data_IF_026576749882
#
_entry.id   IF_026576749882
#
_cell.length_a   1.000
_cell.length_b   1.000
_cell.length_c   1.000
_cell.angle_alpha   90.00
_cell.angle_beta   90.00
_cell.angle_gamma   90.00
#
_symmetry.space_group_name_H-M   'P 1'
#
loop_
_entity.id
_entity.type
_entity.pdbx_description
1 polymer ?
#
# COMPACT_ATOMS: atom_id res chain seq x y z
N UNK A 1 -39.43 72.32 13.84
CA UNK A 1 -40.26 71.10 13.76
C UNK A 1 -39.93 69.75 13.36
N UNK A 2 -40.08 69.12 14.89
CA UNK A 2 -41.81 68.09 15.14
C UNK A 2 -41.54 67.61 13.89
N UNK A 3 -42.33 66.20 13.84
CA UNK A 3 -42.56 65.36 15.21
C UNK A 3 -42.60 63.95 14.23
N UNK A 4 -42.11 63.16 15.29
CA UNK A 4 -43.16 61.77 15.77
C UNK A 4 -42.80 60.19 14.21
N UNK A 5 -43.08 59.49 14.29
CA UNK A 5 -43.92 58.45 15.55
C UNK A 5 -44.52 57.01 15.32
N UNK A 6 -44.47 55.90 16.00
CA UNK A 6 -45.15 54.41 15.93
C UNK A 6 -44.14 53.69 15.35
N UNK A 7 -43.83 52.49 16.05
CA UNK A 7 -44.62 52.10 17.15
C UNK A 7 -45.41 50.77 16.45
N UNK A 8 -44.96 49.42 16.86
CA UNK A 8 -46.17 48.58 17.14
C UNK A 8 -45.22 47.07 17.23
N UNK A 9 -45.45 46.48 18.69
CA UNK A 9 -44.80 45.29 18.64
C UNK A 9 -46.19 44.56 19.33
N UNK A 10 -46.61 43.24 19.03
CA UNK A 10 -47.13 42.13 19.98
C UNK A 10 -46.56 40.96 19.64
N UNK A 11 -45.80 40.14 20.04
CA UNK A 11 -46.09 39.34 21.81
C UNK A 11 -46.49 38.85 21.58
N UNK A 12 -46.03 36.74 21.76
CA UNK A 12 -46.43 36.07 22.58
C UNK A 12 -47.73 34.87 22.50
N UNK A 13 -47.04 33.95 22.28
CA UNK A 13 -47.65 32.81 23.08
C UNK A 13 -46.76 31.12 22.62
N UNK A 14 -46.20 30.65 24.05
CA UNK A 14 -46.04 29.44 23.44
C UNK A 14 -46.74 28.47 24.24
N UNK A 15 -47.09 27.07 23.82
CA UNK A 15 -46.85 25.99 25.05
C UNK A 15 -47.03 24.89 24.37
N UNK A 16 -46.11 23.70 25.02
CA UNK A 16 -45.48 22.69 24.76
C UNK A 16 -47.32 21.97 24.97
N UNK A 17 -46.86 20.45 24.47
CA UNK A 17 -47.87 18.76 24.78
C UNK A 17 -47.22 17.81 24.20
N UNK A 18 -47.00 16.74 24.63
CA UNK A 18 -46.45 15.51 24.46
C UNK A 18 -47.65 14.93 23.54
N UNK A 19 -46.93 13.84 22.73
CA UNK A 19 -48.37 12.79 22.10
C UNK A 19 -47.67 12.37 21.10
N UNK A 20 -47.07 10.80 22.18
CA UNK A 20 -46.79 9.73 21.21
C UNK A 20 -48.37 8.92 19.92
N UNK A 21 -47.76 8.31 18.98
CA UNK A 21 -48.22 7.20 18.40
C UNK A 21 -47.04 6.63 17.44
N UNK A 22 -47.28 4.99 17.98
CA UNK A 22 -46.96 4.52 16.97
C UNK A 22 -48.23 4.45 16.00
N UNK A 23 -47.89 4.55 14.46
CA UNK A 23 -48.85 3.56 13.38
C UNK A 23 -48.17 3.19 12.51
N UNK A 24 -48.56 1.76 11.95
CA UNK A 24 -47.98 0.40 11.15
C UNK A 24 -48.42 1.06 10.13
N UNK A 25 -47.41 0.46 9.35
CA UNK A 25 -47.64 -0.47 7.85
C UNK A 25 -48.69 -0.18 6.55
N UNK A 26 -47.80 0.01 5.64
CA UNK A 26 -48.36 -0.31 3.87
C UNK A 26 -47.43 0.11 3.08
N UNK A 27 -46.52 -0.69 2.91
CA UNK A 27 -46.74 -1.99 1.90
C UNK A 27 -46.78 -0.89 0.03
N UNK A 28 -45.45 -1.42 -0.65
CA UNK A 28 -46.10 -1.05 -1.88
C UNK A 28 -44.64 -2.00 -2.49
N UNK A 29 -45.73 -2.65 -3.45
CA UNK A 29 -45.53 -3.78 -4.47
C UNK A 29 -45.30 -2.81 -5.82
N UNK A 30 -43.78 -2.50 -6.40
CA UNK A 30 -43.94 -3.10 -7.82
C UNK A 30 -42.75 -3.57 -7.83
N UNK A 31 -42.85 -5.29 -8.62
CA UNK A 31 -41.97 -5.92 -9.22
C UNK A 31 -41.75 -5.91 -10.81
N UNK A 32 -40.36 -6.21 -11.26
CA UNK A 32 -40.23 -6.93 -12.26
C UNK A 32 -40.23 -5.88 -13.49
N UNK A 33 -39.53 -5.76 -14.14
CA UNK A 33 -38.67 -5.81 -15.40
C UNK A 33 -37.64 -4.84 -15.47
N UNK A 34 -36.22 -5.77 -15.80
CA UNK A 34 -36.21 -6.53 -17.34
C UNK A 34 -34.84 -7.81 -16.95
N UNK A 35 -35.07 -8.76 -17.72
CA UNK A 35 -34.72 -9.55 -18.40
C UNK A 35 -35.45 -10.25 -19.78
N UNK A 36 -34.29 -10.22 -20.47
CA UNK A 36 -34.08 -10.42 -21.79
C UNK A 36 -34.26 -9.17 -22.86
N UNK A 37 -32.55 -9.37 -23.62
CA UNK A 37 -32.52 -9.49 -24.42
C UNK A 37 -31.10 -10.56 -25.24
N UNK A 38 -31.34 -11.03 -26.53
CA UNK A 38 -30.58 -12.55 -26.93
C UNK A 38 -29.53 -11.65 -27.94
N UNK A 39 -28.39 -12.70 -27.41
CA UNK A 39 -28.04 -13.37 -28.52
C UNK A 39 -27.56 -12.54 -29.84
N UNK A 40 -26.91 -12.03 -30.56
CA UNK A 40 -26.52 -12.44 -31.98
C UNK A 40 -24.93 -13.12 -32.08
N UNK A 41 -24.64 -13.71 -32.70
CA UNK A 41 -23.85 -14.79 -32.98
C UNK A 41 -23.46 -13.62 -34.18
N UNK A 42 -21.78 -13.44 -34.41
CA UNK A 42 -21.19 -13.26 -35.38
C UNK A 42 -19.94 -14.40 -35.04
N UNK A 43 -19.27 -14.62 -36.36
CA UNK A 43 -18.50 -15.14 -36.43
C UNK A 43 -17.14 -14.72 -37.05
N UNK A 44 -16.19 -15.15 -36.77
CA UNK A 44 -14.65 -14.76 -38.00
C UNK A 44 -14.15 -13.52 -37.31
N UNK A 45 -12.60 -13.87 -37.57
CA UNK A 45 -11.64 -15.10 -37.84
C UNK A 45 -10.80 -14.60 -36.96
N UNK A 46 -9.96 -16.02 -36.30
CA UNK A 46 -8.46 -16.22 -35.51
C UNK A 46 -7.42 -15.36 -36.38
N UNK A 47 -6.69 -14.66 -35.85
CA UNK A 47 -5.36 -14.63 -36.08
C UNK A 47 -4.82 -13.93 -35.20
N UNK A 48 -3.43 -15.02 -34.77
CA UNK A 48 -1.82 -14.96 -35.36
C UNK A 48 -1.40 -14.48 -34.51
N UNK A 49 -0.46 -15.62 -33.46
CA UNK A 49 0.52 -15.59 -33.17
C UNK A 49 1.72 -14.94 -33.96
N UNK A 50 2.24 -14.36 -32.98
CA UNK A 50 3.76 -13.87 -33.59
C UNK A 50 5.14 -14.37 -32.74
N UNK A 51 5.86 -15.63 -33.58
CA UNK A 51 6.77 -16.11 -33.12
C UNK A 51 7.92 -15.51 -32.90
N UNK A 52 8.58 -15.37 -32.21
CA UNK A 52 9.98 -15.64 -31.69
C UNK A 52 11.10 -15.79 -32.87
N UNK A 53 11.85 -15.35 -32.74
CA UNK A 53 13.39 -15.04 -34.08
C UNK A 53 13.76 -16.73 -33.93
N UNK A 54 14.12 -17.31 -34.68
CA UNK A 54 15.57 -18.40 -35.39
C UNK A 54 16.52 -18.50 -34.78
N UNK A 55 16.66 -19.49 -33.59
CA UNK A 55 18.48 -20.07 -33.67
C UNK A 55 17.66 -21.50 -34.14
N UNK A 56 18.63 -22.02 -35.03
CA UNK A 56 18.25 -23.62 -35.93
C UNK A 56 19.37 -24.51 -34.81
N UNK A 57 19.02 -25.61 -34.98
CA UNK A 57 19.97 -27.04 -34.35
C UNK A 57 20.33 -27.51 -32.99
N UNK A 58 20.15 -29.15 -32.71
CA UNK A 58 19.52 -30.41 -33.12
C UNK A 58 19.16 -31.24 -32.77
N UNK A 59 18.24 -32.21 -33.75
CA UNK A 59 17.70 -33.06 -33.13
C UNK A 59 18.17 -34.80 -32.61
N UNK A 60 18.43 -34.90 -32.01
CA UNK A 60 18.84 -36.17 -31.44
C UNK A 60 17.80 -36.75 -31.05
N UNK A 61 17.66 -38.01 -31.55
CA UNK A 61 16.72 -39.69 -31.60
C UNK A 61 16.36 -39.56 -29.89
N UNK A 62 14.86 -40.02 -29.45
CA UNK A 62 14.45 -40.23 -28.36
C UNK A 62 14.97 -41.29 -27.28
N UNK A 63 14.28 -41.05 -26.15
CA UNK A 63 14.61 -41.93 -25.03
C UNK A 63 13.06 -41.71 -24.64
N UNK A 64 12.39 -43.49 -24.22
CA UNK A 64 11.07 -42.65 -24.00
C UNK A 64 10.46 -42.74 -22.19
N UNK A 65 9.54 -41.67 -21.96
CA UNK A 65 9.11 -40.98 -20.87
C UNK A 65 9.23 -42.24 -19.96
N UNK A 66 10.19 -40.90 -18.91
CA UNK A 66 10.10 -41.09 -17.58
C UNK A 66 9.03 -39.85 -17.00
N UNK A 67 7.92 -40.10 -16.58
CA UNK A 67 6.64 -38.95 -16.21
C UNK A 67 8.19 -38.42 -14.84
N UNK A 68 8.38 -37.55 -15.19
CA UNK A 68 9.14 -36.92 -13.61
C UNK A 68 8.27 -35.76 -12.81
N UNK A 69 7.34 -36.14 -11.83
CA UNK A 69 6.63 -35.43 -10.73
C UNK A 69 7.49 -34.35 -10.68
N UNK A 70 7.17 -33.01 -11.19
CA UNK A 70 8.03 -31.98 -10.60
C UNK A 70 8.59 -31.71 -9.49
N UNK A 71 9.86 -31.92 -9.03
CA UNK A 71 10.56 -31.83 -7.69
C UNK A 71 9.50 -30.73 -6.61
N UNK A 72 8.98 -31.32 -6.03
CA UNK A 72 8.61 -30.10 -5.12
C UNK A 72 9.49 -28.78 -4.77
N UNK A 73 8.92 -28.04 -5.14
CA UNK A 73 9.54 -26.83 -5.41
C UNK A 73 10.09 -26.63 -3.95
N UNK A 74 11.66 -26.36 -3.42
CA UNK A 74 11.83 -25.76 -1.78
C UNK A 74 11.00 -24.72 -1.83
N UNK A 75 10.38 -24.12 -0.96
CA UNK A 75 9.96 -22.78 -0.44
C UNK A 75 11.05 -22.27 -0.49
N UNK A 76 11.07 -21.02 -0.83
CA UNK A 76 11.93 -19.73 -0.61
C UNK A 76 12.25 -19.28 1.04
N UNK A 77 13.49 -19.15 1.31
CA UNK A 77 13.85 -18.99 2.71
C UNK A 77 13.78 -17.23 2.88
N UNK A 78 13.03 -17.25 4.26
CA UNK A 78 12.80 -15.61 4.65
C UNK A 78 13.83 -15.05 4.94
N UNK A 79 14.39 -13.82 4.91
CA UNK A 79 15.20 -12.82 5.26
C UNK A 79 15.42 -13.08 6.93
N UNK A 80 16.68 -13.54 7.57
CA UNK A 80 16.75 -13.56 8.43
C UNK A 80 16.41 -11.62 9.35
N UNK A 81 17.07 -10.93 8.80
CA UNK A 81 16.74 -9.48 9.45
C UNK A 81 15.18 -8.88 8.76
N UNK A 82 14.47 -9.42 7.97
CA UNK A 82 13.03 -9.35 8.12
C UNK A 82 12.38 -9.61 8.71
N UNK A 83 12.65 -11.03 9.23
CA UNK A 83 11.69 -11.82 9.56
C UNK A 83 11.56 -12.20 11.33
N UNK A 84 12.66 -11.19 12.02
CA UNK A 84 12.91 -10.65 13.33
C UNK A 84 12.32 -9.44 13.89
N UNK A 85 11.62 -8.75 12.71
CA UNK A 85 11.25 -7.66 12.80
C UNK A 85 9.68 -7.71 14.00
N UNK A 86 9.27 -6.57 14.41
CA UNK A 86 8.30 -6.97 15.47
C UNK A 86 7.07 -5.82 14.61
N UNK A 87 5.50 -6.56 14.67
CA UNK A 87 4.64 -6.18 13.13
C UNK A 87 4.85 -4.40 13.79
N UNK A 88 4.87 -3.25 15.12
CA UNK A 88 5.11 -2.39 15.80
C UNK A 88 5.73 -1.79 14.58
N UNK A 89 7.30 -2.16 14.66
CA UNK A 89 7.65 -1.42 13.45
C UNK A 89 8.20 -1.39 11.83
N UNK A 90 6.91 -1.87 11.70
CA UNK A 90 6.55 -2.11 10.33
C UNK A 90 5.44 -1.23 9.54
N UNK A 91 5.56 -0.43 8.47
CA UNK A 91 4.72 0.07 7.45
C UNK A 91 5.20 -0.64 6.84
N UNK A 92 3.78 -1.28 6.19
CA UNK A 92 3.58 -2.00 5.27
C UNK A 92 2.91 -0.89 4.04
N UNK A 93 3.30 -1.22 2.95
CA UNK A 93 3.07 -0.81 1.42
C UNK A 93 2.55 -1.59 0.62
N UNK A 94 1.27 -1.43 0.29
CA UNK A 94 0.63 -2.12 -0.56
C UNK A 94 0.44 -1.25 -2.06
N UNK A 95 1.01 -2.09 -2.77
CA UNK A 95 1.33 -1.49 -4.09
C UNK A 95 -0.08 -2.82 -4.75
N UNK A 96 0.11 -2.20 -6.50
CA UNK A 96 -1.21 -2.66 -7.24
C UNK A 96 -1.43 -4.26 -7.20
N UNK A 97 0.63 -4.84 -7.53
CA UNK A 97 0.11 -6.22 -7.09
C UNK A 97 -0.27 -7.30 -6.10
N UNK A 98 -0.73 -6.34 -5.18
CA UNK A 98 -1.71 -7.23 -4.31
C UNK A 98 -3.45 -6.98 -4.39
N UNK A 99 -3.59 -5.74 -5.06
CA UNK A 99 -5.42 -6.02 -5.87
C UNK A 99 -4.72 -6.70 -6.77
N UNK A 100 -4.10 -7.08 -7.54
CA UNK A 100 -4.50 -7.84 -8.86
C UNK A 100 -3.59 -9.36 -8.31
N UNK A 101 -3.67 -9.62 -7.48
CA UNK A 101 -3.50 -10.87 -6.75
C UNK A 101 -4.69 -11.22 -5.99
N UNK A 102 -5.53 -10.14 -5.42
CA UNK A 102 -6.50 -10.96 -4.86
C UNK A 102 -7.76 -11.12 -6.01
N UNK A 103 -7.86 -10.02 -6.57
CA UNK A 103 -8.79 -9.98 -7.84
C UNK A 103 -8.40 -10.10 -8.79
N UNK A 104 -7.90 -10.92 -9.53
CA UNK A 104 -7.00 -11.27 -10.84
C UNK A 104 -8.30 -11.04 -12.17
N UNK A 105 -9.60 -11.10 -11.96
CA UNK A 105 -9.96 -10.92 -12.68
C UNK A 105 -10.68 -9.32 -13.12
N UNK A 106 -10.13 -8.58 -12.40
CA UNK A 106 -10.67 -6.47 -12.24
C UNK A 106 -9.49 -6.37 -12.98
N UNK A 107 -9.39 -5.96 -14.45
CA UNK A 107 -8.47 -5.48 -15.36
C UNK A 107 -7.88 -4.16 -14.69
N UNK A 108 -8.62 -3.29 -14.04
CA UNK A 108 -8.53 -2.33 -13.26
C UNK A 108 -7.68 -2.07 -12.12
N UNK A 109 -7.38 -3.65 -11.62
CA UNK A 109 -6.42 -3.34 -10.62
C UNK A 109 -5.40 -3.71 -10.79
N UNK A 110 -4.74 -3.87 -12.16
CA UNK A 110 -3.35 -5.11 -12.48
C UNK A 110 -2.70 -3.76 -12.88
N UNK A 111 -3.50 -2.63 -13.50
CA UNK A 111 -2.54 -1.50 -13.93
C UNK A 111 -3.11 -0.31 -14.09
N UNK A 112 -2.36 0.66 -13.98
CA UNK A 112 -2.69 2.35 -14.55
C UNK A 112 -3.65 2.20 -15.97
N UNK A 113 -3.00 1.42 -17.12
CA UNK A 113 -3.92 1.53 -18.25
C UNK A 113 -5.28 0.80 -18.27
N UNK A 114 -5.21 -0.31 -17.50
CA UNK A 114 -6.38 -0.96 -17.00
C UNK A 114 -7.29 -0.40 -16.01
N UNK A 115 -7.21 0.85 -15.28
CA UNK A 115 -8.05 1.62 -14.60
C UNK A 115 -8.76 2.80 -15.14
N UNK A 116 -7.18 3.67 -16.26
CA UNK A 116 -7.83 3.90 -17.35
C UNK A 116 -8.96 3.54 -18.77
N UNK A 117 -8.61 2.51 -18.95
CA UNK A 117 -9.56 2.00 -19.53
C UNK A 117 -10.95 1.71 -18.99
N UNK A 118 -11.04 0.79 -17.77
CA UNK A 118 -11.99 0.58 -17.30
C UNK A 118 -13.23 2.31 -17.18
N UNK A 119 -12.32 3.15 -16.69
CA UNK A 119 -13.22 4.61 -16.62
C UNK A 119 -13.62 4.92 -17.75
N UNK A 120 -12.86 4.89 -19.04
CA UNK A 120 -13.18 4.69 -20.44
C UNK A 120 -14.64 3.92 -20.33
N UNK A 121 -14.51 3.37 -20.65
CA UNK A 121 -15.75 2.04 -20.72
C UNK A 121 -17.16 2.52 -19.39
N UNK A 122 -17.01 2.67 -18.20
CA UNK A 122 -17.94 3.00 -17.47
C UNK A 122 -18.26 4.36 -18.47
N UNK A 123 -17.41 5.14 -18.40
CA UNK A 123 -18.30 6.44 -19.40
C UNK A 123 -18.79 6.13 -20.37
N UNK A 124 -18.08 5.57 -21.23
CA UNK A 124 -18.87 5.22 -22.84
C UNK A 124 -20.34 4.29 -22.21
N UNK A 125 -20.43 3.42 -21.19
CA UNK A 125 -21.58 2.62 -20.58
C UNK A 125 -22.99 3.61 -20.35
N UNK A 126 -22.16 4.61 -19.45
CA UNK A 126 -23.44 5.54 -19.09
C UNK A 126 -23.54 6.76 -20.11
N UNK A 127 -23.48 6.81 -21.42
CA UNK A 127 -23.37 7.67 -22.12
C UNK A 127 -23.13 9.13 -22.15
N UNK A 128 -21.33 9.20 -21.74
CA UNK A 128 -21.24 10.62 -21.44
C UNK A 128 -20.09 11.12 -22.40
N UNK A 129 -19.61 10.56 -23.55
CA UNK A 129 -19.06 10.60 -24.24
C UNK A 129 -19.13 10.83 -25.84
N UNK A 130 -19.27 11.48 -26.21
CA UNK A 130 -19.80 11.53 -28.08
C UNK A 130 -18.58 10.63 -28.49
N UNK A 131 -18.98 9.88 -29.67
CA UNK A 131 -18.48 9.13 -30.67
C UNK A 131 -17.16 9.52 -30.99
N UNK A 132 -16.97 11.18 -31.68
CA UNK A 132 -15.43 11.57 -31.46
C UNK A 132 -14.50 11.78 -30.60
N UNK A 133 -14.93 11.81 -29.17
CA UNK A 133 -14.11 12.38 -28.02
C UNK A 133 -14.05 10.79 -27.36
N UNK A 134 -14.85 9.44 -27.37
CA UNK A 134 -14.38 8.30 -27.31
C UNK A 134 -13.98 7.10 -28.38
N UNK A 135 -13.39 7.61 -29.39
CA UNK A 135 -12.18 7.87 -30.18
C UNK A 135 -11.42 7.88 -30.24
N UNK A 136 -11.26 9.13 -29.98
CA UNK A 136 -10.02 9.92 -29.34
C UNK A 136 -9.23 9.34 -28.38
N UNK A 137 -10.21 9.26 -26.92
CA UNK A 137 -9.45 8.93 -25.75
C UNK A 137 -9.44 6.94 -25.96
N UNK A 138 -9.62 6.49 -26.63
CA UNK A 138 -9.65 5.27 -27.35
C UNK A 138 -8.03 4.65 -27.70
N UNK A 139 -7.92 6.03 -29.07
CA UNK A 139 -6.49 5.79 -29.96
C UNK A 139 -5.32 6.33 -28.83
N UNK A 140 -5.84 7.45 -27.83
CA UNK A 140 -4.67 7.63 -26.58
C UNK A 140 -4.56 6.73 -26.22
N UNK A 141 -4.96 6.01 -25.24
CA UNK A 141 -4.99 4.58 -25.03
C UNK A 141 -4.03 3.19 -25.21
N UNK A 142 -4.87 2.89 -26.66
CA UNK A 142 -3.99 2.82 -27.45
C UNK A 142 -2.58 2.46 -27.62
N UNK A 143 -1.99 3.70 -27.85
CA UNK A 143 -0.72 4.54 -27.99
C UNK A 143 -0.42 4.49 -27.08
N UNK A 144 -0.45 4.08 -25.90
CA UNK A 144 -0.16 3.54 -24.68
C UNK A 144 1.10 4.99 -24.24
N UNK A 145 1.18 6.19 -24.52
CA UNK A 145 1.94 7.06 -24.35
C UNK A 145 0.90 8.34 -23.46
N UNK A 146 1.76 9.17 -22.47
CA UNK A 146 0.82 10.05 -21.63
C UNK A 146 -0.42 9.66 -21.27
N UNK A 147 -0.14 8.45 -20.57
CA UNK A 147 -1.17 7.72 -19.51
C UNK A 147 -1.90 8.81 -18.98
N UNK A 148 -1.01 9.72 -18.05
CA UNK A 148 -1.38 10.97 -17.00
C UNK A 148 -1.84 11.86 -17.35
N UNK A 149 -1.79 12.32 -19.33
CA UNK A 149 -2.69 13.41 -19.37
C UNK A 149 -4.05 12.89 -19.67
N UNK A 150 -3.78 11.83 -20.01
CA UNK A 150 -5.38 10.77 -20.95
C UNK A 150 -6.47 10.75 -19.23
N UNK A 151 -5.40 10.48 -18.23
CA UNK A 151 -6.34 10.32 -17.11
C UNK A 151 -6.90 11.29 -16.75
N UNK A 152 -6.42 13.01 -16.63
CA UNK A 152 -6.34 13.66 -16.30
C UNK A 152 -7.51 14.76 -17.53
N UNK A 153 -7.33 14.60 -18.98
CA UNK A 153 -8.37 14.84 -19.90
C UNK A 153 -9.74 14.18 -19.35
N UNK A 154 -9.85 12.85 -19.47
CA UNK A 154 -11.02 12.24 -18.96
C UNK A 154 -11.33 12.31 -17.71
N UNK A 155 -11.04 12.56 -16.73
CA UNK A 155 -11.44 12.99 -14.92
C UNK A 155 -12.27 14.73 -15.18
N UNK A 156 -11.64 15.59 -16.00
CA UNK A 156 -11.91 17.02 -16.47
C UNK A 156 -13.31 16.57 -17.36
N UNK A 157 -13.25 15.51 -17.69
CA UNK A 157 -14.36 15.89 -18.98
C UNK A 157 -15.86 14.93 -18.07
N UNK A 158 -15.28 13.82 -17.22
CA UNK A 158 -16.63 13.80 -16.28
C UNK A 158 -16.46 14.12 -14.95
N UNK A 159 -15.77 15.07 -14.67
CA UNK A 159 -16.04 16.00 -13.46
C UNK A 159 -16.29 17.86 -14.36
N UNK A 160 -16.81 18.14 -14.71
CA UNK A 160 -17.27 19.64 -15.39
C UNK A 160 -17.19 20.18 -14.17
N UNK A 161 -16.41 21.25 -14.04
CA UNK A 161 -16.29 22.42 -12.54
C UNK A 161 -17.78 23.24 -13.21
N UNK A 162 -19.01 22.93 -12.71
CA UNK A 162 -20.55 23.28 -12.73
C UNK A 162 -20.55 23.54 -11.12
N UNK A 163 -20.72 24.84 -10.99
CA UNK A 163 -20.40 25.70 -9.29
C UNK A 163 -21.35 24.99 -8.40
N UNK A 164 -22.44 24.15 -8.57
CA UNK A 164 -23.25 23.66 -7.16
C UNK A 164 -23.87 22.11 -8.02
N UNK A 165 -22.73 21.30 -8.01
CA UNK A 165 -23.19 19.31 -7.81
C UNK A 165 -22.30 18.47 -6.98
N UNK A 166 -22.90 18.39 -5.70
CA UNK A 166 -22.04 17.22 -4.74
C UNK A 166 -21.60 15.42 -5.39
N UNK A 167 -21.74 15.40 -6.86
CA UNK A 167 -21.37 14.33 -7.93
C UNK A 167 -20.91 14.73 -8.58
N UNK A 168 -20.03 14.38 -9.38
CA UNK A 168 -18.96 14.10 -10.79
C UNK A 168 -19.58 13.07 -11.55
N UNK A 169 -19.90 12.93 -12.85
CA UNK A 169 -19.89 11.49 -13.44
C UNK A 169 -18.72 11.04 -13.02
N UNK A 170 -17.64 11.67 -13.23
CA UNK A 170 -16.68 10.65 -12.49
C UNK A 170 -16.31 9.39 -10.98
N UNK A 171 -17.33 10.51 -10.64
CA UNK A 171 -17.81 8.93 -9.35
C UNK A 171 -18.44 8.14 -9.60
N UNK A 172 -19.43 8.14 -10.30
CA UNK A 172 -20.32 7.05 -10.81
C UNK A 172 -19.74 6.23 -11.24
N UNK A 173 -18.82 6.60 -12.60
CA UNK A 173 -17.47 5.88 -13.52
C UNK A 173 -16.77 4.79 -12.01
N UNK A 174 -16.05 5.45 -10.98
CA UNK A 174 -15.62 5.18 -10.24
C UNK A 174 -15.99 3.83 -9.82
N UNK A 175 -17.57 4.11 -8.78
CA UNK A 175 -18.34 3.09 -8.53
C UNK A 175 -18.06 1.91 -9.47
N UNK A 176 -18.91 2.42 -10.52
CA UNK A 176 -18.90 0.90 -11.53
C UNK A 176 -17.42 0.05 -11.71
N UNK A 177 -16.71 1.05 -11.75
CA UNK A 177 -15.27 0.20 -11.81
C UNK A 177 -14.80 -0.91 -10.72
N UNK A 178 -14.96 -0.40 -9.57
CA UNK A 178 -14.65 -0.83 -8.37
C UNK A 178 -16.10 -1.68 -7.83
N UNK A 179 -17.43 -1.50 -8.23
CA UNK A 179 -18.33 -2.08 -7.99
C UNK A 179 -18.17 -3.67 -7.68
N UNK A 180 -18.75 -4.30 -6.63
CA UNK A 180 -19.60 -6.05 -5.84
C UNK A 180 -17.86 -6.40 -6.50
N UNK A 181 -16.58 -5.79 -5.52
CA UNK A 181 -15.28 -6.27 -5.52
C UNK A 181 -14.95 -7.27 -4.81
N UNK A 182 -16.10 -7.41 -3.49
CA UNK A 182 -16.20 -8.34 -2.44
C UNK A 182 -16.49 -9.98 -3.28
N UNK A 183 -17.56 -10.06 -4.52
CA UNK A 183 -17.31 -11.32 -5.15
C UNK A 183 -16.65 -11.37 -5.84
N UNK A 184 -15.79 -10.70 -6.06
CA UNK A 184 -14.74 -11.16 -7.19
C UNK A 184 -12.97 -10.95 -6.31
N UNK A 185 -13.01 -11.47 -5.03
CA UNK A 185 -11.76 -12.29 -4.13
C UNK A 185 -11.73 -13.38 -4.37
N UNK A 186 -10.26 -13.83 -4.92
CA UNK A 186 -10.21 -15.12 -4.98
C UNK A 186 -9.72 -15.75 -3.22
N UNK A 187 -9.69 -16.92 -3.23
CA UNK A 187 -9.65 -17.52 -1.88
C UNK A 187 -7.78 -17.11 -1.20
N UNK A 188 -6.99 -17.25 -2.41
CA UNK A 188 -5.24 -17.06 -2.41
C UNK A 188 -5.17 -15.61 -1.63
N UNK A 189 -6.13 -14.74 -2.80
CA UNK A 189 -6.24 -13.41 -2.26
C UNK A 189 -6.68 -13.18 -1.00
N UNK A 190 -7.47 -13.70 -0.34
CA UNK A 190 -8.42 -13.43 0.74
C UNK A 190 -7.06 -13.75 1.60
N UNK A 191 -6.39 -15.16 1.74
CA UNK A 191 -5.30 -15.24 2.10
C UNK A 191 -4.26 -14.10 2.57
N UNK A 192 -3.77 -14.03 1.78
CA UNK A 192 -2.60 -12.45 1.30
C UNK A 192 -3.15 -11.69 2.52
N UNK A 193 -4.31 -10.82 2.18
CA UNK A 193 -5.33 -10.09 3.01
C UNK A 193 -5.39 -10.27 4.17
N UNK A 194 -5.48 -11.57 4.95
CA UNK A 194 -5.42 -11.90 5.97
C UNK A 194 -4.07 -11.90 7.31
N UNK A 195 -3.23 -12.25 6.10
CA UNK A 195 -1.47 -12.07 6.50
C UNK A 195 -1.21 -10.19 6.79
N UNK A 196 -1.90 -9.52 6.20
CA UNK A 196 -1.99 -8.31 5.85
C UNK A 196 -2.34 -7.82 7.40
N UNK A 197 -3.95 -7.75 7.47
CA UNK A 197 -4.45 -7.81 9.00
C UNK A 197 -3.99 -8.19 10.10
N UNK A 198 -4.04 -9.54 9.94
CA UNK A 198 -2.72 -9.98 11.44
C UNK A 198 -1.82 -8.98 11.64
N UNK A 199 -1.46 -8.59 10.80
CA UNK A 199 0.04 -7.75 11.24
C UNK A 199 -0.58 -6.45 11.45
N UNK A 200 -1.51 -5.78 11.06
CA UNK A 200 -2.69 -4.82 11.58
C UNK A 200 -2.59 -5.03 13.19
N UNK A 201 -3.56 -5.93 13.01
CA UNK A 201 -4.14 -6.16 14.45
C UNK A 201 -2.86 -6.35 15.65
N UNK A 202 -1.57 -6.95 15.38
CA UNK A 202 -0.53 -6.89 15.89
C UNK A 202 0.53 -5.46 15.97
N UNK A 203 0.05 -4.16 15.36
CA UNK A 203 0.33 -3.07 15.33
C UNK A 203 1.24 -2.13 14.19
N UNK A 204 1.40 -3.19 12.87
CA UNK A 204 2.13 -2.91 11.93
C UNK A 204 0.81 -1.53 11.37
N UNK A 205 1.44 -0.12 10.61
CA UNK A 205 1.23 0.35 9.82
C UNK A 205 0.47 -0.01 7.92
N UNK A 206 -0.68 0.99 7.72
CA UNK A 206 -0.63 -0.18 6.39
C UNK A 206 -0.92 1.37 5.45
N UNK A 207 -0.13 1.58 4.37
CA UNK A 207 -0.70 2.60 3.40
C UNK A 207 -0.41 1.78 2.10
N UNK A 208 -1.43 2.44 1.41
CA UNK A 208 -1.53 2.12 -0.29
C UNK A 208 -1.17 3.46 -1.17
N UNK A 209 -1.27 2.86 -2.56
CA UNK A 209 -1.47 3.87 -3.44
C UNK A 209 -2.57 3.47 -4.49
N UNK A 210 -3.35 2.37 -3.87
CA UNK A 210 -4.32 1.65 -4.69
C UNK A 210 -5.36 2.74 -4.24
N UNK A 211 -6.88 3.16 -5.35
CA UNK A 211 -7.81 3.34 -5.02
C UNK A 211 -8.83 2.42 -4.40
N UNK A 212 -8.37 1.12 -4.80
CA UNK A 212 -9.72 0.30 -4.28
C UNK A 212 -9.37 0.21 -2.63
N UNK A 213 -10.18 -0.21 -1.94
CA UNK A 213 -10.44 -0.47 -0.65
C UNK A 213 -10.42 -2.21 -0.33
N UNK A 214 -10.27 -3.21 -0.88
CA UNK A 214 -10.15 -4.61 -0.74
C UNK A 214 -9.89 -5.26 0.53
N UNK A 215 -8.59 -4.56 1.39
CA UNK A 215 -8.56 -4.89 2.64
C UNK A 215 -9.32 -4.47 3.47
N UNK A 216 -10.34 -3.15 3.53
CA UNK A 216 -10.96 -2.80 4.39
C UNK A 216 -12.78 -3.96 4.00
N UNK A 217 -12.69 -4.24 2.64
CA UNK A 217 -13.68 -4.98 2.48
C UNK A 217 -13.87 -6.54 3.18
N UNK A 218 -12.33 -6.88 3.25
CA UNK A 218 -12.11 -8.11 3.68
C UNK A 218 -12.00 -7.97 4.98
N UNK A 219 -11.51 -7.17 5.99
CA UNK A 219 -11.69 -7.39 7.43
C UNK A 219 -13.17 -6.66 7.64
N UNK A 220 -13.77 -5.92 6.91
CA UNK A 220 -15.58 -6.08 7.37
C UNK A 220 -16.33 -7.25 7.14
N UNK A 221 -15.90 -8.23 6.05
CA UNK A 221 -15.96 -9.29 6.31
C UNK A 221 -15.33 -10.73 7.41
N UNK A 222 -14.21 -10.10 7.98
CA UNK A 222 -13.61 -10.62 9.34
C UNK A 222 -14.34 -10.23 10.39
N UNK A 223 -15.60 -9.62 10.39
CA UNK A 223 -15.99 -8.55 11.73
C UNK A 223 -15.20 -7.57 12.38
N UNK A 224 -14.29 -6.97 11.39
CA UNK A 224 -13.32 -6.05 11.95
C UNK A 224 -13.31 -4.16 11.07
N UNK A 225 -13.65 -3.38 11.93
CA UNK A 225 -13.84 -2.15 11.22
C UNK A 225 -12.49 -1.53 10.96
N UNK A 226 -12.05 -1.54 9.34
CA UNK A 226 -10.80 -0.75 9.14
C UNK A 226 -11.12 0.72 8.47
N UNK A 227 -10.53 1.86 9.04
CA UNK A 227 -11.02 3.39 8.60
C UNK A 227 -9.81 3.29 7.28
N UNK A 228 -10.46 3.67 6.18
CA UNK A 228 -10.06 4.07 4.89
C UNK A 228 -9.33 5.55 5.19
N UNK A 229 -8.36 6.34 4.80
CA UNK A 229 -7.62 7.53 5.08
C UNK A 229 -7.47 7.92 3.92
N UNK A 230 -7.41 9.47 3.58
CA UNK A 230 -6.99 9.99 2.33
C UNK A 230 -5.79 11.39 3.28
N UNK A 231 -5.01 11.72 2.06
CA UNK A 231 -4.57 13.35 2.26
C UNK A 231 -5.31 14.30 3.04
N UNK A 232 -6.79 14.22 2.38
CA UNK A 232 -7.73 15.64 2.44
C UNK A 232 -8.21 15.75 4.17
N UNK A 233 -7.87 15.06 4.75
CA UNK A 233 -8.40 14.87 6.37
C UNK A 233 -6.62 15.00 7.08
N UNK A 234 -6.51 15.74 7.29
CA UNK A 234 -5.06 15.87 7.47
C UNK A 234 -5.09 15.38 9.16
N UNK A 235 -6.00 16.37 9.96
CA UNK A 235 -5.98 15.88 11.35
C UNK A 235 -6.10 13.97 11.23
N UNK A 236 -6.85 12.95 10.64
CA UNK A 236 -6.48 11.90 10.60
C UNK A 236 -5.24 11.73 10.44
N UNK A 237 -4.61 11.76 9.09
CA UNK A 237 -3.75 11.00 8.68
C UNK A 237 -2.76 11.75 9.77
N UNK A 238 -2.29 12.66 10.52
CA UNK A 238 -1.40 13.05 11.57
C UNK A 238 -1.65 12.13 12.78
N UNK A 239 -2.49 11.91 13.62
CA UNK A 239 -3.03 11.12 14.21
C UNK A 239 -2.87 9.47 13.66
N UNK A 240 -3.27 9.12 12.35
CA UNK A 240 -2.48 8.00 12.00
C UNK A 240 -0.82 8.00 11.56
N UNK A 241 0.00 8.57 11.58
CA UNK A 241 1.29 8.60 11.41
C UNK A 241 2.07 9.19 13.00
N UNK A 242 0.78 9.53 13.63
CA UNK A 242 1.26 9.57 15.52
C UNK A 242 1.13 8.08 16.00
N UNK A 243 0.57 7.02 15.28
CA UNK A 243 0.09 5.68 15.94
C UNK A 243 -1.40 5.84 16.67
N UNK A 244 -1.94 6.64 16.78
CA UNK A 244 -2.76 7.39 17.83
C UNK A 244 -4.01 6.73 16.72
N UNK A 245 -3.81 6.82 15.37
CA UNK A 245 -4.79 5.57 15.01
C UNK A 245 -4.93 4.01 14.64
N UNK A 246 -5.38 3.25 15.48
CA UNK A 246 -5.14 2.44 14.83
C UNK A 246 -6.04 1.17 13.92
N UNK A 247 -6.12 -0.06 12.97
CA UNK A 247 -6.56 -0.24 11.82
C UNK A 247 -7.36 0.46 10.96
N UNK A 248 -6.21 1.20 10.22
CA UNK A 248 -6.88 2.15 8.98
C UNK A 248 -5.52 2.19 8.11
N UNK A 249 -6.19 2.88 7.12
CA UNK A 249 -5.14 2.34 5.60
C UNK A 249 -5.33 3.90 4.99
N UNK A 250 -4.22 3.76 5.63
CA UNK A 250 -3.81 5.36 4.19
C UNK A 250 -3.38 5.13 2.89
N UNK A 251 -4.31 5.66 2.17
CA UNK A 251 -4.47 5.73 0.70
C UNK A 251 -3.68 7.01 0.08
N UNK A 252 -2.77 7.21 -0.19
CA UNK A 252 -1.70 8.18 -0.61
C UNK A 252 -2.47 8.96 -2.00
N UNK A 253 -3.17 8.38 -2.87
CA UNK A 253 -4.16 8.75 -4.09
C UNK A 253 -5.27 8.97 -3.64
N UNK A 254 -5.66 8.58 -3.05
CA UNK A 254 -7.16 8.69 -2.44
C UNK A 254 -7.89 6.99 -2.08
N UNK A 255 -9.40 7.22 -2.19
CA UNK A 255 -10.10 5.99 -2.26
C UNK A 255 -11.22 6.06 -3.04
N UNK A 256 -11.53 4.96 -4.02
CA UNK A 256 -12.61 5.40 -4.99
C UNK A 256 -14.42 5.41 -4.08
N UNK A 257 -14.70 4.96 -2.71
CA UNK A 257 -15.59 5.46 -1.69
C UNK A 257 -15.28 7.20 -1.36
N UNK A 258 -14.04 7.87 -1.42
CA UNK A 258 -14.09 9.33 -1.30
C UNK A 258 -13.48 9.77 -2.97
N UNK A 259 -14.20 10.15 -3.92
CA UNK A 259 -13.99 10.28 -4.76
C UNK A 259 -13.28 11.67 -5.10
N UNK A 260 -13.80 12.61 -4.10
CA UNK A 260 -12.63 14.17 -3.53
C UNK A 260 -11.44 14.20 -3.49
N UNK A 261 -11.37 13.02 -2.90
CA UNK A 261 -9.84 12.90 -2.12
C UNK A 261 -8.69 12.36 -3.46
N UNK A 262 -9.12 11.69 -4.91
CA UNK A 262 -8.45 11.30 -5.91
C UNK A 262 -7.46 11.88 -6.17
N UNK A 263 -6.50 11.53 -6.60
CA UNK A 263 -5.42 12.19 -6.94
C UNK A 263 -4.82 11.09 -8.69
N UNK A 264 -4.92 11.62 -10.22
CA UNK A 264 -4.85 10.86 -11.18
C UNK A 264 -3.69 11.53 -11.74
N UNK A 265 -3.52 12.61 -11.37
CA UNK A 265 -2.25 13.31 -11.70
C UNK A 265 -1.12 14.10 -10.53
N UNK A 266 0.10 14.12 -10.62
CA UNK A 266 1.22 14.89 -9.68
C UNK A 266 0.69 16.07 -9.44
N UNK A 267 -0.20 16.98 -10.14
CA UNK A 267 -0.36 18.75 -9.90
C UNK A 267 -1.53 18.46 -8.43
N UNK A 268 -2.06 17.41 -8.70
CA UNK A 268 -3.33 17.02 -7.92
C UNK A 268 -2.77 16.93 -6.44
N UNK A 269 -1.34 16.91 -5.76
CA UNK A 269 -0.59 16.67 -4.81
C UNK A 269 -0.40 18.53 -4.09
N UNK A 270 -0.22 19.33 -5.26
CA UNK A 270 0.18 20.64 -5.20
C UNK A 270 0.31 21.16 -3.51
N UNK A 271 -1.62 20.86 -2.95
CA UNK A 271 -2.24 21.24 -2.00
C UNK A 271 -1.58 20.41 -0.85
N UNK A 272 -1.97 19.38 -1.69
CA UNK A 272 -1.62 18.18 -0.04
C UNK A 272 -0.02 18.19 0.66
N UNK A 273 1.06 17.91 -0.31
CA UNK A 273 2.49 18.17 -0.43
C UNK A 273 2.93 19.68 0.01
N UNK A 274 1.86 20.85 0.32
CA UNK A 274 2.32 21.80 0.84
C UNK A 274 2.23 21.81 2.33
N UNK A 275 1.13 20.64 3.15
CA UNK A 275 1.32 20.93 4.08
C UNK A 275 2.31 20.23 4.37
N UNK A 276 3.10 20.75 5.26
CA UNK A 276 4.89 20.72 5.78
C UNK A 276 4.40 19.52 7.30
N UNK A 277 3.28 19.87 7.92
CA UNK A 277 3.30 19.42 8.76
C UNK A 277 2.67 17.79 8.91
N UNK A 278 1.85 17.10 8.21
CA UNK A 278 1.56 16.32 7.47
C UNK A 278 3.06 15.44 6.81
N UNK A 279 3.48 15.63 6.07
CA UNK A 279 4.57 15.62 4.88
C UNK A 279 5.54 15.11 6.39
N UNK A 280 6.08 15.49 6.87
CA UNK A 280 6.72 15.88 8.14
C UNK A 280 6.55 14.07 9.04
N UNK A 281 5.53 14.13 9.25
CA UNK A 281 5.22 12.85 10.37
C UNK A 281 5.17 11.69 9.51
N UNK A 282 4.60 12.16 8.03
CA UNK A 282 4.75 10.72 7.24
C UNK A 282 6.30 10.34 7.09
N UNK A 283 7.35 11.11 6.57
CA UNK A 283 8.82 11.20 6.59
C UNK A 283 9.43 10.46 7.88
N UNK A 284 8.97 10.96 9.03
CA UNK A 284 9.34 10.29 10.21
C UNK A 284 9.52 9.40 10.37
N UNK A 285 8.01 8.52 9.77
CA UNK A 285 7.70 7.09 9.68
C UNK A 285 8.75 6.16 9.04
N UNK A 286 9.36 7.00 8.21
CA UNK A 286 10.40 6.40 6.97
C UNK A 286 11.38 6.40 7.52
N UNK A 287 12.25 7.21 8.42
CA UNK A 287 13.39 7.14 9.78
C UNK A 287 12.94 6.58 10.79
N UNK A 288 12.31 6.15 11.03
CA UNK A 288 11.89 5.48 12.39
C UNK A 288 11.18 3.96 12.14
N UNK A 289 10.75 3.68 11.40
CA UNK A 289 10.40 1.97 10.74
C UNK A 289 10.50 1.61 9.49
N UNK A 290 10.57 0.54 9.67
CA UNK A 290 10.78 -0.21 7.94
C UNK A 290 10.20 -0.44 7.45
N UNK A 291 9.56 -0.09 6.29
CA UNK A 291 8.83 -0.08 5.17
C UNK A 291 8.91 -1.31 4.59
N UNK A 292 7.61 -2.23 3.82
CA UNK A 292 7.60 -3.31 3.85
C UNK A 292 6.72 -3.27 2.66
N UNK A 293 7.26 -3.14 1.27
CA UNK A 293 6.56 -3.15 0.30
C UNK A 293 6.14 -4.29 -0.79
N UNK A 294 4.59 -4.77 -0.36
CA UNK A 294 4.26 -5.47 -1.21
C UNK A 294 3.59 -5.33 -2.39
N UNK A 295 3.74 -5.89 -3.97
CA UNK A 295 3.46 -5.87 -4.70
C UNK A 295 3.69 -4.63 -5.79
N UNK A 296 4.32 -3.85 -4.84
CA UNK A 296 4.85 -2.26 -5.58
C UNK A 296 5.77 -2.38 -6.51
N UNK A 297 5.84 -2.72 -7.84
CA UNK A 297 6.58 -3.05 -9.10
C UNK A 297 6.29 -2.32 -10.08
N UNK A 298 5.32 -1.48 -9.75
CA UNK A 298 5.43 -0.49 -10.40
C UNK A 298 5.17 1.19 -9.54
N UNK A 299 4.59 0.69 -8.35
CA UNK A 299 4.56 1.93 -7.74
C UNK A 299 5.82 2.65 -6.52
N UNK A 300 7.17 2.13 -7.29
CA UNK A 300 8.19 2.64 -7.07
C UNK A 300 8.68 3.58 -8.07
N UNK A 301 8.07 3.21 -9.21
CA UNK A 301 7.84 4.75 -10.17
C UNK A 301 6.87 5.48 -10.17
N UNK A 302 6.49 5.64 -9.29
CA UNK A 302 5.42 6.59 -9.01
C UNK A 302 6.01 8.22 -8.46
N UNK A 303 5.81 8.95 -8.77
CA UNK A 303 6.82 10.07 -8.21
C UNK A 303 6.39 10.73 -7.37
N UNK A 304 5.28 10.58 -7.04
CA UNK A 304 4.61 11.36 -5.51
C UNK A 304 5.24 10.29 -4.32
N UNK A 305 5.05 8.80 -4.98
CA UNK A 305 5.90 8.06 -3.46
C UNK A 305 7.24 8.33 -3.63
N UNK A 306 7.66 8.45 -4.73
CA UNK A 306 9.61 9.17 -4.85
C UNK A 306 9.86 9.91 -3.79
N UNK A 307 9.02 11.00 -3.94
CA UNK A 307 9.24 12.47 -3.49
C UNK A 307 8.35 12.32 -1.49
N UNK A 308 7.79 11.36 -1.54
CA UNK A 308 7.07 11.20 -0.55
C UNK A 308 8.41 10.42 0.85
N UNK A 309 9.06 9.41 0.38
CA UNK A 309 9.77 8.42 0.86
C UNK A 309 11.04 8.54 0.06
N UNK A 310 11.57 8.58 -0.93
CA UNK A 310 12.59 8.16 -1.40
C UNK A 310 13.72 9.11 -1.37
N UNK A 311 12.87 10.42 -2.16
CA UNK A 311 14.02 11.51 -1.93
C UNK A 311 13.67 12.67 -1.60
N UNK A 312 12.81 12.74 -0.57
CA UNK A 312 12.54 13.70 0.72
C UNK A 312 13.65 13.28 1.97
N UNK A 313 14.09 11.88 1.70
CA UNK A 313 15.05 11.67 3.18
C UNK A 313 16.63 11.92 2.77
N UNK A 314 17.23 13.55 3.28
CA UNK A 314 18.00 13.61 3.11
C UNK A 314 19.28 13.01 3.50
N UNK A 315 18.83 12.18 4.97
CA UNK A 315 20.02 11.39 5.43
C UNK A 315 19.78 9.45 5.27
N UNK A 316 20.49 8.78 4.20
CA UNK A 316 20.67 7.56 4.28
C UNK A 316 20.26 7.35 5.88
N UNK A 317 18.46 6.67 5.82
CA UNK A 317 18.40 5.93 6.82
C UNK A 317 19.32 4.61 7.57
N UNK A 318 19.65 4.51 8.75
CA UNK A 318 20.52 3.39 9.21
C UNK A 318 19.23 2.07 9.28
N UNK A 319 17.68 2.28 9.13
CA UNK A 319 17.10 1.33 8.76
C UNK A 319 17.13 0.63 7.63
N UNK A 320 16.44 -0.77 7.90
CA UNK A 320 16.25 -1.63 5.89
C UNK A 320 15.34 -1.40 6.10
N UNK A 321 14.90 -1.18 5.05
CA UNK A 321 13.30 -1.39 4.06
C UNK A 321 13.84 -2.05 3.62
N UNK A 322 12.54 -3.10 3.09
CA UNK A 322 12.18 -4.39 2.19
C UNK A 322 11.33 -4.50 1.12
N UNK A 323 11.68 -4.90 0.14
CA UNK A 323 11.02 -5.37 -1.10
C UNK A 323 10.47 -6.56 -1.36
N UNK A 324 9.04 -7.22 -1.36
CA UNK A 324 8.81 -8.42 -1.80
C UNK A 324 8.90 -8.38 -3.69
N UNK A 325 9.31 -9.15 -4.59
CA UNK A 325 8.97 -8.79 -5.55
C UNK A 325 9.24 -10.50 -6.42
N UNK A 326 8.73 -10.47 -7.35
CA UNK A 326 8.64 -11.96 -7.96
C UNK A 326 9.89 -12.09 -8.53
N UNK A 327 10.61 -13.15 -8.55
CA UNK A 327 12.07 -13.38 -9.51
C UNK A 327 11.96 -12.64 -10.79
N UNK A 328 11.21 -13.18 -11.58
CA UNK A 328 11.33 -12.86 -12.63
C UNK A 328 12.42 -12.59 -13.85
N UNK A 329 12.48 -11.69 -14.89
CA UNK A 329 13.58 -12.26 -15.35
C UNK A 329 15.33 -11.80 -14.32
N UNK A 330 15.99 -12.61 -14.77
CA UNK A 330 17.38 -12.59 -14.03
C UNK A 330 17.81 -11.23 -13.83
N UNK A 331 18.33 -10.23 -15.29
CA UNK A 331 18.68 -9.23 -15.41
C UNK A 331 17.65 -8.04 -14.82
N UNK A 332 16.69 -7.53 -15.27
CA UNK A 332 15.75 -6.91 -14.35
C UNK A 332 15.35 -7.17 -13.34
N UNK A 333 15.71 -8.08 -12.47
CA UNK A 333 15.59 -8.63 -10.87
C UNK A 333 17.32 -7.75 -10.13
N UNK A 334 18.27 -7.87 -10.98
CA UNK A 334 19.55 -7.58 -10.81
C UNK A 334 19.08 -5.91 -10.91
N UNK A 335 18.82 -5.55 -12.11
CA UNK A 335 19.19 -3.81 -12.27
C UNK A 335 17.60 -3.41 -11.23
N UNK A 336 16.95 -4.37 -10.81
CA UNK A 336 16.00 -3.48 -9.48
C UNK A 336 16.51 -3.67 -8.08
N UNK A 337 16.99 -5.22 -7.78
CA UNK A 337 17.67 -5.02 -6.72
C UNK A 337 18.91 -3.62 -6.02
N UNK A 338 19.68 -3.28 -7.35
CA UNK A 338 20.82 -2.47 -7.44
C UNK A 338 20.63 -1.22 -7.55
N UNK A 339 19.37 -1.20 -8.08
CA UNK A 339 18.69 0.55 -7.94
C UNK A 339 18.06 0.74 -6.48
N UNK A 340 17.07 -0.23 -5.77
CA UNK A 340 16.57 -0.30 -4.68
C UNK A 340 17.23 -0.30 -3.50
N UNK A 341 18.83 -0.73 -3.65
CA UNK A 341 19.21 -1.34 -3.01
C UNK A 341 20.46 0.49 -2.22
N UNK A 342 20.54 1.04 -3.42
CA UNK A 342 21.25 2.73 -3.27
C UNK A 342 19.79 3.54 -2.70
N UNK A 343 18.87 3.12 -2.34
CA UNK A 343 17.93 4.30 -1.46
C UNK A 343 17.77 3.10 -0.24
N UNK A 344 18.50 2.53 0.26
CA UNK A 344 18.18 1.77 1.40
C UNK A 344 16.94 0.47 1.36
N UNK A 345 16.66 -0.33 0.52
CA UNK A 345 15.90 -1.28 0.11
C UNK A 345 15.93 -2.02 -0.28
N UNK A 346 16.03 -3.18 0.78
CA UNK A 346 16.42 -4.98 0.72
C UNK A 346 15.53 -5.24 -0.71
N UNK A 347 15.69 -5.71 -1.96
CA UNK A 347 14.80 -6.58 -2.42
C UNK A 347 14.56 -8.31 -2.59
N UNK A 348 13.63 -8.57 -1.99
CA UNK A 348 13.79 -9.91 -1.79
C UNK A 348 12.64 -10.76 -2.74
N UNK A 349 13.08 -11.85 -3.15
CA UNK A 349 11.96 -12.86 -4.19
C UNK A 349 11.19 -13.68 -3.44
N UNK A 350 10.42 -13.83 -3.73
CA UNK A 350 9.32 -14.61 -2.77
C UNK A 350 9.02 -15.58 -3.63
N UNK A 351 9.05 -15.61 -4.65
CA UNK A 351 9.19 -17.08 -5.67
C UNK A 351 8.72 -16.48 -7.44
N UNK A 352 8.50 -17.59 -8.23
CA UNK A 352 8.76 -17.65 -9.36
C UNK A 352 7.17 -16.94 -10.03
N UNK A 353 5.92 -16.96 -9.00
CA UNK A 353 4.97 -17.18 -9.39
C UNK A 353 4.33 -16.01 -9.02
N UNK A 354 3.13 -15.20 -9.48
CA UNK A 354 2.76 -14.27 -8.23
C UNK A 354 1.73 -15.26 -7.50
N UNK A 355 1.34 -16.41 -7.51
CA UNK A 355 0.71 -17.35 -6.53
C UNK A 355 1.41 -17.64 -5.76
N UNK A 356 3.21 -17.48 -5.63
CA UNK A 356 3.87 -17.48 -4.30
C UNK A 356 3.85 -16.99 -3.72
N UNK A 357 3.39 -15.85 -4.21
CA UNK A 357 3.17 -14.82 -2.87
C UNK A 357 2.53 -15.08 -1.56
N UNK A 358 1.45 -15.69 -1.47
CA UNK A 358 0.79 -15.87 -0.30
C UNK A 358 0.85 -16.85 0.67
N UNK A 359 1.57 -17.85 0.07
CA UNK A 359 2.46 -18.69 1.12
C UNK A 359 3.57 -18.66 1.52
N UNK A 360 4.44 -17.45 0.84
CA UNK A 360 5.83 -16.61 1.24
C UNK A 360 5.11 -16.37 2.61
N UNK A 361 4.31 -15.22 2.21
CA UNK A 361 3.80 -14.05 3.08
C UNK A 361 3.36 -14.62 4.30
N UNK A 362 2.40 -15.49 4.71
CA UNK A 362 2.01 -16.13 5.54
C UNK A 362 2.85 -16.74 6.54
N UNK A 363 3.73 -17.31 6.05
CA UNK A 363 4.76 -18.12 6.74
C UNK A 363 5.88 -16.82 7.11
N UNK A 364 5.99 -15.99 6.32
CA UNK A 364 7.10 -14.35 7.07
C UNK A 364 5.86 -14.22 7.92
N UNK A 365 4.60 -13.56 8.12
CA UNK A 365 4.19 -12.67 9.26
C UNK A 365 3.88 -14.10 10.10
N UNK A 366 3.71 -15.55 9.96
CA UNK A 366 4.40 -16.08 11.12
C UNK A 366 5.52 -16.15 12.01
N UNK A 367 6.28 -16.24 11.42
CA UNK A 367 7.94 -15.59 12.16
C UNK A 367 7.69 -14.50 12.66
N UNK A 368 7.43 -13.38 12.05
CA UNK A 368 7.31 -11.69 12.98
C UNK A 368 6.47 -11.49 13.97
N UNK A 369 5.39 -12.46 13.58
CA UNK A 369 4.44 -12.53 15.50
C UNK A 369 4.79 -13.28 16.19
N UNK A 370 5.34 -14.48 15.93
CA UNK A 370 5.94 -15.59 16.97
C UNK A 370 7.31 -15.03 17.77
N UNK A 371 7.72 -14.28 17.16
CA UNK A 371 9.05 -13.40 17.51
C UNK A 371 8.65 -12.17 18.67
N UNK A 372 7.03 -11.48 18.16
CA UNK A 372 6.48 -10.83 19.75
C UNK A 372 6.64 -11.79 20.94
N UNK A 373 5.97 -12.97 20.45
CA UNK A 373 5.65 -13.60 21.73
C UNK A 373 7.05 -14.97 22.76
N UNK A 374 7.91 -14.58 21.64
CA UNK A 374 9.19 -15.13 22.15
C UNK A 374 9.89 -14.61 23.00
N UNK A 375 9.82 -13.22 22.47
CA UNK A 375 11.00 -11.72 23.23
C UNK A 375 9.82 -11.09 24.41
N UNK A 376 8.67 -11.67 24.42
CA UNK A 376 7.82 -11.32 26.03
C UNK A 376 8.33 -12.69 27.05
N UNK A 377 8.56 -13.71 26.72
CA UNK A 377 8.60 -14.68 27.29
C UNK A 377 10.24 -14.80 28.53
N UNK A 378 10.72 -13.66 27.52
CA UNK A 378 12.10 -13.51 28.45
C UNK A 378 11.98 -12.42 29.37
N UNK A 379 11.08 -11.48 30.02
CA UNK A 379 10.99 -10.44 30.69
C UNK A 379 10.34 -10.88 32.02
N UNK A 380 10.11 -12.12 32.24
CA UNK A 380 9.29 -12.22 33.22
C UNK A 380 9.07 -13.64 34.19
N UNK A 381 8.98 -14.12 35.28
CA UNK A 381 9.03 -15.07 36.25
C UNK A 381 10.98 -15.97 36.48
N UNK A 382 11.88 -15.30 36.94
CA UNK A 382 12.87 -15.21 37.93
C UNK A 382 12.22 -15.61 39.75
N UNK A 383 11.22 -15.43 39.91
CA UNK A 383 10.67 -15.71 41.76
C UNK A 383 10.82 -17.36 41.50
N UNK A 384 11.67 -17.74 41.95
CA UNK A 384 11.45 -19.65 42.78
C UNK A 384 12.48 -19.36 43.65
N UNK A 385 12.23 -19.53 44.68
CA UNK A 385 13.22 -19.95 46.17
C UNK A 385 13.58 -21.53 45.90
N UNK A 386 14.55 -21.48 45.21
CA UNK A 386 15.28 -22.85 45.81
C UNK A 386 16.33 -22.86 45.98
N UNK A 387 16.83 -23.23 47.32
CA UNK A 387 18.25 -23.27 47.55
C UNK A 387 19.08 -24.71 47.55
N UNK A 388 20.19 -24.15 45.99
CA UNK A 388 20.76 -25.03 46.38
C UNK A 388 22.44 -25.02 46.81
N UNK A 389 23.08 -25.28 47.42
CA UNK A 389 24.24 -24.93 48.11
C UNK A 389 25.06 -25.51 46.95
N UNK A 390 25.99 -24.98 46.46
CA UNK A 390 27.12 -25.59 45.35
C UNK A 390 28.63 -25.27 46.17
N UNK A 391 28.83 -26.56 46.98
CA UNK A 391 30.46 -26.44 47.68
C UNK A 391 31.65 -25.46 46.52
N UNK A 392 31.93 -24.45 47.21
CA UNK A 392 33.38 -23.33 47.06
C UNK A 392 34.66 -24.94 46.89
N UNK A 393 35.42 -25.37 45.43
CA UNK A 393 36.00 -26.00 45.32
C UNK A 393 37.01 -24.86 44.97
N UNK A 394 38.19 -24.35 45.38
CA UNK A 394 39.22 -23.31 45.08
C UNK A 394 40.33 -24.29 44.34
N UNK A 395 40.25 -22.95 43.34
CA UNK A 395 41.53 -23.32 42.45
C UNK A 395 42.52 -22.06 42.55
N UNK A 396 43.65 -22.19 42.30
CA UNK A 396 44.53 -20.93 43.10
C UNK A 396 45.42 -20.90 41.54
N UNK A 397 45.59 -19.95 41.26
CA UNK A 397 46.93 -19.15 40.45
C UNK A 397 47.34 -19.34 39.05
N UNK A 398 47.40 -18.55 37.96
CA UNK A 398 48.52 -17.42 38.15
C UNK A 398 48.31 -16.13 37.01
N UNK A 399 48.43 -15.03 37.78
CA UNK A 399 48.86 -13.98 37.06
C UNK A 399 50.20 -13.48 36.53
N UNK A 400 50.83 -13.68 35.62
CA UNK A 400 51.96 -13.45 34.97
C UNK A 400 52.16 -11.58 34.83
N UNK A 401 52.86 -11.46 35.73
CA UNK A 401 53.90 -10.17 35.27
C UNK A 401 54.93 -9.75 33.80
N UNK A 402 54.67 -8.88 33.27
CA UNK A 402 55.71 -7.81 32.84
C UNK A 402 56.09 -6.39 32.97
N UNK A 403 57.23 -6.66 33.33
CA UNK A 403 58.13 -5.56 33.63
C UNK A 403 58.36 -4.78 31.88
N UNK A 404 58.74 -3.57 32.07
CA UNK A 404 58.95 -3.05 31.05
C UNK A 404 60.82 -2.81 31.39
N UNK A 405 61.56 -2.46 30.27
CA UNK A 405 62.73 -2.11 29.98
C UNK A 405 63.01 0.09 29.57
N UNK A 406 63.35 0.29 30.60
CA UNK A 406 63.79 2.26 30.32
C UNK A 406 64.84 2.10 29.10
N UNK A 407 64.64 3.39 28.34
CA UNK A 407 66.12 4.00 28.21
C UNK A 407 66.10 5.39 27.66
N UNK A 408 66.24 6.51 28.17
CA UNK A 408 66.22 7.39 28.18
C UNK A 408 67.24 7.93 26.54
N UNK A 409 66.58 9.17 26.07
CA UNK A 409 67.48 10.36 25.60
C UNK A 409 66.57 11.42 25.46
N UNK A 410 67.09 12.88 25.77
CA UNK A 410 66.83 14.28 26.06
C UNK A 410 66.95 14.52 25.26
N UNK A 411 65.99 16.12 24.89
CA UNK A 411 66.05 17.62 24.70
C UNK A 411 64.92 18.41 24.51
N UNK A 412 64.34 19.11 24.98
CA UNK A 412 64.74 20.66 25.27
C UNK A 412 63.78 21.51 24.07
N UNK A 413 63.04 22.56 24.89
CA UNK A 413 62.72 23.72 24.51
C UNK A 413 61.91 23.83 23.22
N UNK A 414 61.04 24.63 23.31
CA UNK A 414 60.90 26.02 22.87
C UNK A 414 59.91 26.54 22.84
N UNK A 415 59.26 27.68 23.16
CA UNK A 415 57.83 28.27 23.24
C UNK A 415 57.15 28.96 21.94
N UNK A 416 55.54 29.23 21.41
CA UNK A 416 55.50 30.27 21.06
C UNK A 416 54.46 29.57 19.77
N UNK A 417 53.21 30.22 19.66
CA UNK A 417 52.60 31.36 19.73
C UNK A 417 51.67 31.99 18.57
N UNK A 418 50.89 31.86 18.67
CA UNK A 418 49.51 32.81 17.95
C UNK A 418 49.58 32.65 16.45
N UNK A 419 48.53 32.51 16.00
CA UNK A 419 47.84 33.51 15.07
C UNK A 419 46.37 32.73 14.22
N UNK A 420 45.57 33.63 14.40
CA UNK A 420 44.25 33.55 13.73
C UNK A 420 44.55 33.57 12.30
N UNK A 421 43.45 33.30 11.36
CA UNK A 421 43.06 34.15 9.60
C UNK A 421 44.04 33.71 8.85
N UNK A 422 43.68 34.11 8.14
CA UNK A 422 42.16 34.85 7.10
C UNK A 422 41.49 33.68 6.80
#
# INVERSE_FOLDING_TARGET
MAVGGLVERERERGRDVLGSRLVTGRGCLCGRRCRSFRRRLFSFPAERNWMASNVNLKLHRGILLEDSMPAAKKPRKLLPSLKCKKPQDLVLVIGTGISAAVAPQVPALKSWKGLIQALLDAAIDFDLLEEEERRKFQKCLEDNKNLIHVAHDLIQKLSPRTSNVRSSFFKDCLYEVFDDLESKMEDTGKQLLRSVLHLMEDGALVLTTNFDNLLEIFAADQGKQLESLDLTDEKKVLEWAQEKRKLSVLHIHGVYTNPSGIVLHPAGYQNVLRNVEVMREIQKLYEAKSFLFLGCGWTVDDTTFQALFLEAVKHKSDLEHFMLVRRGDVDEFKKLRENMLDKGIKVISYGEEYSDLPEYFERLTNEISNWNQAGSRQGGQLNGTDTVRIENKAFKTETHHFQAPTNMASFSDSAGGISRMP
#
